data_IF_079431044875
#
_entry.id   IF_079431044875
#
_cell.length_a   1.000
_cell.length_b   1.000
_cell.length_c   1.000
_cell.angle_alpha   90.00
_cell.angle_beta   90.00
_cell.angle_gamma   90.00
#
_symmetry.space_group_name_H-M   'P 1'
#
loop_
_entity.id
_entity.type
_entity.pdbx_description
1 polymer ?
#
# COMPACT_ATOMS: atom_id res chain seq x y z
N UNK A 1 20.31 24.77 -17.59
CA UNK A 1 19.43 23.51 -17.26
C UNK A 1 19.00 23.29 -15.92
N UNK A 2 17.43 22.89 -15.72
CA UNK A 2 16.14 23.36 -14.89
C UNK A 2 16.29 22.59 -14.25
N UNK A 3 16.92 22.97 -12.84
CA UNK A 3 16.98 22.65 -11.43
C UNK A 3 15.83 21.33 -11.53
N UNK A 4 16.27 20.06 -10.93
CA UNK A 4 15.22 19.02 -11.00
C UNK A 4 14.47 19.71 -10.13
N UNK A 5 12.69 19.70 -10.36
CA UNK A 5 11.70 19.59 -9.43
C UNK A 5 11.90 18.91 -8.29
N UNK A 6 12.07 19.66 -7.01
CA UNK A 6 12.52 18.96 -5.59
C UNK A 6 10.93 18.41 -5.63
N UNK A 7 11.55 17.01 -4.77
CA UNK A 7 10.18 15.46 -4.46
C UNK A 7 9.09 16.45 -3.90
N UNK A 8 9.09 17.70 -3.81
CA UNK A 8 7.74 18.02 -3.13
C UNK A 8 7.28 19.15 -4.02
N UNK A 9 7.51 19.81 -4.86
CA UNK A 9 7.16 20.60 -5.95
C UNK A 9 7.04 19.49 -7.06
N UNK A 10 7.59 18.55 -7.57
CA UNK A 10 7.00 17.34 -8.32
C UNK A 10 5.51 15.98 -7.37
N UNK A 11 5.40 16.17 -6.26
CA UNK A 11 4.29 15.42 -5.91
C UNK A 11 3.25 16.34 -6.11
N UNK A 12 2.97 17.93 -5.89
CA UNK A 12 2.66 18.92 -5.99
C UNK A 12 2.10 19.08 -7.30
N UNK A 13 2.90 19.15 -8.53
CA UNK A 13 2.43 19.02 -9.81
C UNK A 13 1.89 18.11 -10.34
N UNK A 14 1.79 16.81 -9.65
CA UNK A 14 1.49 15.62 -9.96
C UNK A 14 0.05 15.29 -9.12
N UNK A 15 -0.46 16.34 -8.64
CA UNK A 15 -1.61 16.42 -7.47
C UNK A 15 -1.59 15.24 -6.37
N UNK A 16 0.17 14.83 -5.96
CA UNK A 16 0.39 14.01 -5.06
C UNK A 16 0.73 14.74 -3.99
N UNK A 17 0.53 15.80 -3.77
CA UNK A 17 1.03 15.98 -2.01
C UNK A 17 0.32 15.87 -0.93
N UNK A 18 -0.36 14.73 -0.96
CA UNK A 18 -1.44 13.91 -0.14
C UNK A 18 -2.46 12.76 -0.81
N UNK A 19 -1.57 12.30 0.10
CA UNK A 19 -2.03 10.31 -0.79
C UNK A 19 -1.90 9.34 0.16
N UNK A 20 -3.08 8.47 0.36
CA UNK A 20 -2.21 7.13 1.21
C UNK A 20 -2.07 5.86 0.34
N UNK A 21 -1.14 5.35 0.27
CA UNK A 21 -0.31 4.20 -0.23
C UNK A 21 -1.19 2.98 0.10
N UNK A 22 -1.41 2.02 -0.81
CA UNK A 22 -2.37 0.41 -0.19
C UNK A 22 -1.79 0.16 -0.49
N UNK A 23 -1.42 -1.44 0.68
CA UNK A 23 -0.63 -2.70 0.14
C UNK A 23 -1.84 -3.98 1.21
N UNK A 24 -1.85 -4.81 0.14
CA UNK A 24 -2.77 -6.16 0.39
C UNK A 24 -1.63 -7.67 -0.27
N UNK A 25 -1.84 -7.80 1.19
CA UNK A 25 -1.43 -9.29 1.07
C UNK A 25 -2.35 -10.32 0.74
N UNK A 26 -3.07 -11.12 -0.02
CA UNK A 26 -4.25 -11.97 -0.03
C UNK A 26 -3.79 -13.85 -0.48
N UNK A 27 -5.07 -14.68 -0.24
CA UNK A 27 -4.42 -16.06 -0.06
C UNK A 27 -4.40 -16.47 -1.41
N UNK A 28 -4.40 -15.30 -2.44
CA UNK A 28 -4.46 -15.95 -4.03
C UNK A 28 -4.10 -14.95 -4.65
N UNK A 29 -4.24 -14.87 -6.37
CA UNK A 29 -5.01 -13.72 -7.23
C UNK A 29 -6.15 -13.34 -7.98
N UNK A 30 -7.10 -14.42 -7.24
CA UNK A 30 -8.48 -14.65 -7.93
C UNK A 30 -9.45 -13.27 -6.66
N UNK A 31 -9.80 -12.16 -7.60
CA UNK A 31 -10.40 -11.29 -7.04
C UNK A 31 -11.82 -11.42 -6.19
N UNK A 32 -12.26 -12.67 -7.22
CA UNK A 32 -13.44 -13.44 -6.97
C UNK A 32 -13.42 -13.97 -5.40
N UNK A 33 -12.73 -14.94 -5.17
CA UNK A 33 -12.36 -16.20 -4.72
C UNK A 33 -11.43 -15.74 -3.78
N UNK A 34 -10.31 -15.20 -3.61
CA UNK A 34 -9.22 -15.50 -2.94
C UNK A 34 -9.42 -14.14 -1.39
N UNK A 35 -9.27 -13.77 -0.51
CA UNK A 35 -9.41 -13.22 0.85
C UNK A 35 -7.87 -12.54 0.99
N UNK A 36 -8.18 -11.64 1.98
CA UNK A 36 -7.24 -10.20 2.39
C UNK A 36 -6.35 -11.28 3.65
N UNK A 37 -5.39 -11.33 4.16
CA UNK A 37 -4.49 -11.50 4.55
C UNK A 37 -3.85 -10.26 5.69
N UNK A 38 -3.40 -9.47 5.32
CA UNK A 38 -3.21 -8.28 5.50
C UNK A 38 -3.72 -6.92 4.39
N UNK A 39 -3.61 -6.54 5.31
CA UNK A 39 -4.08 -4.67 4.97
C UNK A 39 -2.68 -3.68 5.40
N UNK A 40 -2.07 -2.92 4.78
CA UNK A 40 -1.28 -1.91 4.78
C UNK A 40 -1.65 -0.60 4.58
N UNK A 41 -1.86 0.65 4.94
CA UNK A 41 -2.70 2.02 4.71
C UNK A 41 -1.57 3.01 5.51
N UNK A 42 -0.51 3.76 3.98
CA UNK A 42 0.15 4.59 4.59
C UNK A 42 -0.16 5.80 4.25
N UNK A 43 -0.62 7.29 5.05
CA UNK A 43 -0.36 8.12 4.47
C UNK A 43 0.82 8.98 4.16
N UNK A 44 1.06 9.65 2.98
CA UNK A 44 2.07 10.24 2.67
C UNK A 44 1.39 12.07 2.79
N UNK A 45 2.11 12.85 3.29
CA UNK A 45 2.06 14.20 2.84
C UNK A 45 3.41 15.62 2.86
N UNK A 46 3.63 15.61 1.83
CA UNK A 46 4.30 16.47 1.06
C UNK A 46 5.76 15.34 0.30
N UNK A 47 5.24 13.77 0.83
CA UNK A 47 6.27 13.39 0.86
C UNK A 47 6.66 12.44 2.42
N UNK A 48 6.33 13.22 3.26
CA UNK A 48 6.75 12.40 4.55
C UNK A 48 5.62 11.29 4.99
N UNK A 49 5.47 10.44 5.59
CA UNK A 49 5.02 9.50 6.23
C UNK A 49 4.22 10.59 7.25
N UNK A 50 2.72 10.61 7.34
CA UNK A 50 2.28 11.18 8.03
C UNK A 50 1.23 9.89 9.06
N UNK A 51 0.56 8.83 8.52
CA UNK A 51 0.36 8.22 9.49
C UNK A 51 0.71 6.62 9.30
N UNK A 52 0.24 5.55 9.45
CA UNK A 52 0.29 3.78 9.17
C UNK A 52 -0.95 3.21 10.05
N UNK A 53 -1.42 2.08 8.89
CA UNK A 53 -1.99 1.88 9.76
C UNK A 53 -1.64 0.11 9.17
N UNK A 54 -1.74 -0.51 9.55
CA UNK A 54 -1.36 -2.12 9.43
C UNK A 54 -1.65 -3.20 10.25
N UNK A 55 -2.63 -3.74 9.79
CA UNK A 55 -3.71 -5.01 10.50
C UNK A 55 -3.58 -6.50 9.76
N UNK A 56 -2.99 -7.77 10.17
CA UNK A 56 -3.44 -8.92 10.19
C UNK A 56 -5.14 -9.68 10.07
N UNK A 57 -5.50 -9.70 8.93
CA UNK A 57 -6.85 -9.99 8.92
C UNK A 57 -7.46 -11.56 9.05
N UNK A 58 -7.86 -12.07 9.52
CA UNK A 58 -7.92 -13.54 9.29
C UNK A 58 -9.02 -13.69 8.25
N UNK A 59 -8.42 -14.80 7.23
CA UNK A 59 -9.35 -14.69 5.80
C UNK A 59 -10.12 -15.40 6.08
N UNK A 60 -11.19 -16.63 7.41
CA UNK A 60 -11.88 -17.27 7.49
C UNK A 60 -11.67 -18.62 6.00
N UNK A 61 -10.47 -18.64 5.86
CA UNK A 61 -10.35 -19.98 4.65
C UNK A 61 -8.76 -20.35 5.29
N UNK A 62 -8.15 -21.65 4.88
CA UNK A 62 -6.95 -21.99 4.84
C UNK A 62 -6.01 -21.38 3.93
N UNK A 63 -4.56 -21.04 4.11
CA UNK A 63 -3.85 -19.92 3.20
C UNK A 63 -3.35 -21.15 2.95
N UNK A 64 -2.16 -21.28 1.31
CA UNK A 64 -1.79 -22.07 1.18
C UNK A 64 0.30 -22.36 1.93
N UNK A 65 1.01 -22.97 1.60
CA UNK A 65 1.95 -22.61 2.00
C UNK A 65 2.85 -22.36 0.89
N UNK A 66 2.39 -21.73 -0.29
CA UNK A 66 2.72 -20.99 -1.02
C UNK A 66 2.70 -19.89 -0.94
N UNK A 67 1.71 -19.40 -0.42
CA UNK A 67 1.68 -17.84 -0.03
C UNK A 67 1.71 -17.61 1.63
N UNK A 68 2.31 -18.58 2.38
CA UNK A 68 2.75 -18.28 3.85
C UNK A 68 4.46 -18.31 3.70
N UNK A 69 5.35 -18.43 2.61
CA UNK A 69 6.39 -19.30 2.47
C UNK A 69 7.79 -17.70 2.44
N UNK A 70 6.68 -16.44 2.26
CA UNK A 70 7.15 -15.25 1.77
C UNK A 70 8.05 -14.69 2.84
#
# INVERSE_FOLDING_TARGET
MGNPLDRKSLLKTLNLSRFTAFDFETTGLDPYNDRIIEIAAIRFEDGEITDRYVELINPERPISRMITEI
#
